data_IF_371693439066
#
_entry.id   IF_371693439066
#
_cell.length_a   1.000
_cell.length_b   1.000
_cell.length_c   1.000
_cell.angle_alpha   90.00
_cell.angle_beta   90.00
_cell.angle_gamma   90.00
#
_symmetry.space_group_name_H-M   'P 1'
#
loop_
_entity.id
_entity.type
_entity.pdbx_description
1 polymer ?
#
# COMPACT_ATOMS: atom_id res chain seq x y z
N UNK A 1 -1.52 15.57 1.81
CA UNK A 1 -2.51 15.24 2.58
C UNK A 1 -2.83 13.86 2.48
N UNK A 2 -2.83 12.82 1.08
CA UNK A 2 -3.03 11.85 1.24
C UNK A 2 -1.89 10.98 2.09
N UNK A 3 -0.72 11.23 1.96
CA UNK A 3 -0.02 10.26 2.35
C UNK A 3 -0.34 10.21 4.17
N UNK A 4 -0.33 11.35 4.90
CA UNK A 4 -0.25 11.77 5.94
C UNK A 4 -1.76 11.70 6.67
N UNK A 5 -2.65 11.18 6.01
CA UNK A 5 -4.13 10.64 6.37
C UNK A 5 -3.94 9.66 6.55
N UNK A 6 -3.65 8.46 5.47
CA UNK A 6 -3.75 7.30 5.19
C UNK A 6 -2.65 6.57 6.56
N UNK A 7 -1.56 7.61 6.36
CA UNK A 7 -0.80 6.61 7.50
C UNK A 7 -1.79 6.74 8.82
N UNK A 8 -1.69 7.76 9.25
CA UNK A 8 -2.42 8.42 10.57
C UNK A 8 -3.74 7.64 10.86
N UNK A 9 -4.46 6.87 9.65
CA UNK A 9 -5.42 6.04 9.61
C UNK A 9 -5.35 5.16 9.85
N UNK A 10 -4.32 4.46 8.93
CA UNK A 10 -3.84 3.19 8.99
C UNK A 10 -3.06 2.90 10.98
N UNK A 11 -2.76 3.68 11.20
CA UNK A 11 -1.87 3.54 12.57
C UNK A 11 -3.17 3.30 13.34
N UNK A 12 -4.26 4.04 13.53
CA UNK A 12 -5.18 4.15 14.66
C UNK A 12 -5.99 2.54 14.23
N UNK A 13 -5.93 2.16 13.05
CA UNK A 13 -6.43 0.46 12.90
C UNK A 13 -5.72 -0.48 13.08
N UNK A 14 -4.60 0.18 13.14
CA UNK A 14 -3.26 -1.23 13.30
C UNK A 14 -3.17 -1.90 14.61
N UNK A 15 -4.19 -1.56 15.64
CA UNK A 15 -3.82 -2.58 16.65
C UNK A 15 -5.28 -3.70 16.54
N UNK A 16 -6.28 -3.17 16.22
CA UNK A 16 -7.38 -3.99 15.79
C UNK A 16 -7.24 -5.06 14.52
N UNK A 17 -6.10 -4.74 13.63
CA UNK A 17 -5.61 -5.63 13.03
C UNK A 17 -4.66 -6.64 13.20
N UNK A 18 -3.76 -5.81 14.06
CA UNK A 18 -3.21 -6.86 14.89
C UNK A 18 -3.59 -7.84 15.56
N UNK A 19 -4.98 -7.54 16.27
CA UNK A 19 -5.60 -8.57 16.98
C UNK A 19 -6.47 -9.93 16.18
N UNK A 20 -7.49 -9.34 15.19
CA UNK A 20 -7.79 -10.27 14.19
C UNK A 20 -6.84 -11.26 13.62
N UNK A 21 -5.19 -11.00 13.19
CA UNK A 21 -4.42 -11.24 12.79
C UNK A 21 -4.06 -13.09 13.56
N UNK A 22 -3.82 -12.16 15.04
CA UNK A 22 -3.57 -13.16 16.14
C UNK A 22 -5.04 -14.02 15.96
N UNK A 23 -6.21 -13.71 16.62
CA UNK A 23 -6.84 -14.86 16.47
C UNK A 23 -7.31 -15.67 15.29
N UNK A 24 -6.75 -15.43 14.23
CA UNK A 24 -6.65 -16.46 12.96
C UNK A 24 -5.57 -16.90 13.08
N UNK A 25 -4.53 -16.77 13.87
CA UNK A 25 -3.25 -18.20 14.09
C UNK A 25 -2.65 -17.76 12.65
N UNK A 26 -2.65 -15.92 12.20
CA UNK A 26 -1.78 -15.97 11.19
C UNK A 26 -0.61 -15.05 11.42
N UNK A 27 -0.72 -14.81 12.62
CA UNK A 27 0.63 -13.71 13.16
C UNK A 27 0.93 -14.81 15.02
N UNK A 28 2.33 -15.45 15.17
CA UNK A 28 2.22 -16.23 16.11
C UNK A 28 2.19 -15.06 17.41
N UNK A 29 1.56 -15.06 18.25
CA UNK A 29 1.00 -13.96 19.67
C UNK A 29 2.65 -13.64 19.92
N UNK A 30 3.75 -14.72 20.37
CA UNK A 30 4.54 -14.51 20.53
C UNK A 30 6.02 -13.57 20.11
N UNK A 31 5.43 -13.50 18.40
CA UNK A 31 6.58 -12.77 17.62
C UNK A 31 6.39 -11.48 17.97
N UNK A 32 7.06 -10.69 19.34
CA UNK A 32 7.26 -9.33 19.10
C UNK A 32 7.32 -8.33 18.06
N UNK A 33 8.83 -8.84 17.51
CA UNK A 33 9.17 -8.52 16.28
C UNK A 33 8.21 -8.17 14.66
N UNK A 34 7.36 -9.40 14.61
CA UNK A 34 6.33 -9.45 13.79
C UNK A 34 5.09 -8.30 14.03
N UNK A 35 5.08 -8.25 14.93
CA UNK A 35 4.01 -7.37 15.82
C UNK A 35 4.09 -6.00 15.66
N UNK A 36 5.96 -5.95 15.68
CA UNK A 36 6.57 -4.35 15.87
C UNK A 36 6.64 -3.74 14.07
N UNK A 37 7.16 -4.98 13.32
CA UNK A 37 7.17 -4.10 11.94
C UNK A 37 6.07 -4.18 11.24
N UNK A 38 4.98 -4.75 11.54
CA UNK A 38 3.03 -4.39 11.29
C UNK A 38 2.91 -3.11 11.48
N UNK A 39 3.22 -2.73 12.93
CA UNK A 39 3.28 -0.91 13.94
C UNK A 39 3.86 -0.37 12.59
N UNK A 40 4.86 -0.66 12.66
CA UNK A 40 5.38 0.19 11.73
C UNK A 40 5.74 0.63 10.36
N UNK A 41 5.80 -0.30 9.74
CA UNK A 41 5.36 -0.69 8.42
C UNK A 41 4.09 -1.10 7.42
N UNK A 42 2.75 -1.46 8.27
CA UNK A 42 1.93 -1.49 7.18
C UNK A 42 1.66 -0.28 7.16
N UNK A 43 1.27 1.12 8.39
CA UNK A 43 1.10 2.60 8.54
C UNK A 43 1.60 3.04 7.33
N UNK A 44 3.14 3.14 6.77
CA UNK A 44 3.53 3.30 5.38
C UNK A 44 3.03 2.83 4.06
N UNK A 45 3.01 1.89 4.12
CA UNK A 45 2.44 1.78 2.94
C UNK A 45 0.87 1.41 2.53
N UNK A 46 -0.07 1.94 3.34
CA UNK A 46 -1.31 2.63 3.42
C UNK A 46 -1.32 3.97 3.13
N UNK A 47 -0.25 4.79 3.52
CA UNK A 47 0.21 6.28 2.84
C UNK A 47 0.37 6.18 1.87
N UNK A 48 1.41 5.51 1.35
CA UNK A 48 2.24 5.23 -0.30
C UNK A 48 0.52 5.16 -0.74
N UNK A 49 -0.17 4.21 -0.48
CA UNK A 49 -1.47 3.92 -1.75
C UNK A 49 -2.36 5.15 -2.13
N UNK A 50 -2.33 5.72 -0.39
CA UNK A 50 -3.22 6.61 -0.45
C UNK A 50 -2.95 7.78 -1.23
N UNK A 51 -1.47 8.05 -1.72
CA UNK A 51 -1.14 9.59 -2.12
C UNK A 51 -0.66 9.02 -3.31
N UNK A 52 -0.76 7.85 -3.85
CA UNK A 52 -0.57 7.55 -5.34
C UNK A 52 -1.44 8.29 -6.31
N UNK A 53 -2.81 8.08 -6.17
CA UNK A 53 -3.79 8.95 -7.02
C UNK A 53 -3.85 10.02 -7.06
N UNK A 54 -3.64 10.87 -5.63
CA UNK A 54 -3.53 12.49 -5.68
C UNK A 54 -1.94 12.57 -6.68
N UNK A 55 -1.06 12.10 -6.35
CA UNK A 55 0.37 12.26 -7.09
C UNK A 55 0.08 11.91 -8.27
N UNK A 56 -0.34 11.48 -9.35
CA UNK A 56 -0.54 10.91 -11.06
C UNK A 56 -1.74 12.02 -10.83
N UNK A 57 -2.78 12.21 -9.98
CA UNK A 57 -3.27 13.77 -10.61
C UNK A 57 -2.64 14.57 -10.82
N UNK A 58 -1.93 15.04 -9.37
CA UNK A 58 -1.18 16.58 -9.60
C UNK A 58 -0.05 16.73 -11.09
N UNK A 59 0.60 15.34 -11.28
CA UNK A 59 1.60 15.15 -12.57
C UNK A 59 0.06 14.99 -13.62
N UNK A 60 -0.53 14.86 -13.72
CA UNK A 60 -1.12 15.13 -14.96
C UNK A 60 -1.53 16.05 -15.29
N UNK A 61 -1.91 17.12 -14.04
CA UNK A 61 -2.89 18.08 -14.37
C UNK A 61 -1.32 18.78 -14.74
N UNK A 62 -0.14 18.93 -14.27
CA UNK A 62 1.37 19.77 -14.72
C UNK A 62 2.04 19.28 -16.12
N UNK A 63 1.13 18.61 -16.38
CA UNK A 63 1.50 18.00 -18.03
C UNK A 63 2.36 17.13 -18.22
N UNK A 64 3.19 16.74 -17.26
CA UNK A 64 4.25 15.36 -16.93
C UNK A 64 3.95 14.23 -17.33
N UNK A 65 2.82 13.78 -17.36
CA UNK A 65 2.18 12.71 -17.65
C UNK A 65 1.75 12.20 -18.86
N UNK A 66 2.29 11.82 -20.02
CA UNK A 66 1.48 11.63 -21.30
C UNK A 66 0.59 10.10 -21.01
N UNK A 67 -0.61 10.35 -21.72
CA UNK A 67 -1.76 9.29 -21.12
C UNK A 67 -1.89 7.96 -21.82
N UNK A 68 -0.32 7.57 -22.18
CA UNK A 68 0.15 6.46 -22.40
C UNK A 68 0.79 5.87 -21.66
N UNK A 69 1.41 6.47 -20.46
CA UNK A 69 2.12 6.11 -19.34
C UNK A 69 1.14 5.10 -18.79
N UNK A 70 0.36 5.07 -18.45
CA UNK A 70 -1.03 4.10 -17.79
C UNK A 70 0.08 2.71 -18.14
N UNK A 71 -0.76 2.54 -19.48
CA UNK A 71 -0.74 0.99 -20.20
C UNK A 71 1.30 0.23 -19.88
N UNK A 72 2.31 1.29 -20.22
CA UNK A 72 3.93 0.84 -20.14
C UNK A 72 4.61 0.82 -19.07
N UNK A 73 3.48 1.93 -18.24
CA UNK A 73 3.99 1.45 -16.55
C UNK A 73 3.87 0.43 -15.79
N UNK A 74 2.40 0.05 -15.68
CA UNK A 74 1.80 -1.06 -14.87
C UNK A 74 2.43 -1.98 -14.25
N UNK A 75 3.22 -2.88 -15.59
CA UNK A 75 4.28 -4.27 -15.03
C UNK A 75 5.20 -3.73 -14.43
N UNK A 76 6.05 -2.47 -14.71
CA UNK A 76 7.08 -2.09 -13.63
C UNK A 76 6.67 -1.62 -12.09
N UNK A 77 4.94 -0.78 -12.34
CA UNK A 77 4.72 -0.31 -10.99
C UNK A 77 4.13 -1.47 -9.92
N UNK A 78 3.91 -2.63 -10.67
CA UNK A 78 3.49 -4.16 -9.95
C UNK A 78 4.20 -4.73 -9.22
N UNK A 79 5.99 -4.50 -10.00
CA UNK A 79 7.01 -4.98 -9.45
C UNK A 79 7.92 -3.96 -9.04
N UNK A 80 7.31 -3.20 -8.23
CA UNK A 80 7.40 -2.09 -7.37
C UNK A 80 6.88 -2.30 -6.21
N UNK A 81 5.67 -2.75 -6.28
CA UNK A 81 4.96 -3.15 -5.29
C UNK A 81 4.90 -4.25 -4.92
N UNK A 82 5.29 -5.45 -5.62
CA UNK A 82 5.89 -6.76 -4.97
C UNK A 82 6.95 -6.43 -4.68
N UNK A 83 8.24 -6.03 -5.11
CA UNK A 83 9.69 -5.25 -3.99
C UNK A 83 9.44 -5.18 -3.07
N UNK A 84 8.52 -3.95 -2.63
CA UNK A 84 8.24 -3.22 -1.63
C UNK A 84 7.53 -4.48 -0.38
N UNK A 85 6.47 -4.63 -0.79
CA UNK A 85 5.55 -5.65 0.10
C UNK A 85 6.70 -7.04 0.24
N UNK A 86 7.34 -7.59 -0.46
CA UNK A 86 8.86 -8.61 -0.41
C UNK A 86 9.55 -7.93 0.49
N UNK A 87 10.16 -6.60 0.94
CA UNK A 87 11.15 -6.31 1.44
C UNK A 87 10.67 -5.17 2.84
N UNK A 88 9.48 -5.73 3.07
CA UNK A 88 8.85 -4.99 4.42
C UNK A 88 7.98 -5.45 4.88
N UNK A 89 7.42 -6.70 4.52
CA UNK A 89 6.47 -7.92 5.01
C UNK A 89 7.07 -8.98 5.55
N UNK A 90 6.81 -9.47 7.06
CA UNK A 90 7.14 -10.69 7.60
C UNK A 90 6.90 -11.84 6.40
N UNK A 91 7.68 -12.82 6.26
CA UNK A 91 8.09 -14.11 5.58
C UNK A 91 6.77 -14.62 5.60
N UNK A 92 5.72 -14.42 5.39
CA UNK A 92 4.28 -15.27 5.22
C UNK A 92 3.35 -14.55 4.15
N UNK A 93 2.78 -15.34 3.61
CA UNK A 93 1.78 -14.95 2.32
C UNK A 93 0.73 -14.42 2.56
N UNK A 94 0.41 -14.22 3.97
CA UNK A 94 -0.85 -13.12 4.31
C UNK A 94 -0.48 -11.73 4.61
N UNK A 95 0.76 -11.80 5.71
CA UNK A 95 1.50 -10.49 5.04
C UNK A 95 1.95 -9.62 4.20
N UNK A 96 2.18 -10.58 3.35
CA UNK A 96 2.89 -9.82 2.14
C UNK A 96 1.53 -9.58 1.24
N UNK A 97 0.47 -9.88 1.47
CA UNK A 97 -0.95 -9.86 0.32
C UNK A 97 -1.46 -8.23 1.34
N UNK A 98 -1.61 -8.65 2.55
CA UNK A 98 -1.80 -7.07 3.48
C UNK A 98 -1.17 -5.78 2.97
N UNK A 99 0.39 -5.65 3.22
CA UNK A 99 1.37 -4.88 2.46
C UNK A 99 1.14 -4.50 1.13
N UNK A 100 0.71 -5.58 0.32
CA UNK A 100 0.89 -5.06 -1.59
C UNK A 100 -0.89 -4.68 -1.22
N UNK A 101 -2.05 -5.07 -0.70
CA UNK A 101 -2.99 -4.36 -1.21
C UNK A 101 -3.51 -3.06 -0.92
N UNK A 102 -2.89 -2.29 -0.14
CA UNK A 102 -2.89 -0.95 -0.09
C UNK A 102 -2.47 0.20 -1.49
N UNK A 103 -1.09 -0.53 -1.71
CA UNK A 103 -0.30 0.76 -2.98
C UNK A 103 -1.27 -0.04 -4.26
N UNK A 104 -1.61 -1.32 -4.38
CA UNK A 104 -2.30 -1.81 -5.65
C UNK A 104 -3.75 -1.36 -5.38
N UNK A 105 -4.37 -1.25 -4.38
CA UNK A 105 -5.80 -0.13 -4.52
C UNK A 105 -5.18 0.91 -5.17
N UNK A 106 -4.58 2.21 -4.44
CA UNK A 106 -4.30 3.44 -4.86
C UNK A 106 -3.97 3.02 -6.12
N UNK A 107 -2.83 2.14 -6.87
CA UNK A 107 -3.11 2.14 -8.26
C UNK A 107 -3.77 1.58 -9.28
N UNK A 108 -4.77 0.82 -8.84
CA UNK A 108 -6.03 0.70 -9.24
C UNK A 108 -6.94 1.78 -9.66
N UNK A 109 -7.30 2.67 -8.54
CA UNK A 109 -8.13 4.26 -8.33
C UNK A 109 -7.18 5.24 -9.47
N UNK A 110 -5.93 5.14 -9.51
CA UNK A 110 -5.28 6.12 -10.24
C UNK A 110 -5.43 6.09 -11.65
N UNK A 111 -4.98 4.29 -11.93
CA UNK A 111 -5.57 3.91 -13.69
C UNK A 111 -6.86 4.08 -13.78
N UNK A 112 -7.81 3.55 -12.97
CA UNK A 112 -9.80 3.98 -13.51
C UNK A 112 -9.46 5.66 -13.73
N UNK A 113 -9.08 6.70 -13.02
CA UNK A 113 -9.31 7.71 -13.24
C UNK A 113 -8.41 8.18 -14.51
N UNK A 114 -7.29 7.75 -14.45
CA UNK A 114 -6.59 7.66 -16.14
C UNK A 114 -7.45 7.77 -17.23
N UNK A 115 -8.04 6.21 -17.41
CA UNK A 115 -9.07 5.70 -18.62
C UNK A 115 -10.29 6.15 -18.45
N UNK A 116 -10.60 6.43 -17.55
CA UNK A 116 -12.25 6.93 -17.32
C UNK A 116 -12.76 8.32 -17.08
N UNK A 117 -11.67 9.44 -16.94
CA UNK A 117 -12.00 11.06 -16.14
C UNK A 117 -10.95 11.34 -17.47
#
# INVERSE_FOLDING_TARGET
>A
AGFLAGTVAARQLAPGLVDVLVEWGRVAADSRQSTLELKLFFPVAVGGGAAVAPLLLGLRRAGALSRRLAGRTRGLSLLCLVAFAACFSPPDSTTFALYAAPPAVGLGVAVAWAEFG
#
